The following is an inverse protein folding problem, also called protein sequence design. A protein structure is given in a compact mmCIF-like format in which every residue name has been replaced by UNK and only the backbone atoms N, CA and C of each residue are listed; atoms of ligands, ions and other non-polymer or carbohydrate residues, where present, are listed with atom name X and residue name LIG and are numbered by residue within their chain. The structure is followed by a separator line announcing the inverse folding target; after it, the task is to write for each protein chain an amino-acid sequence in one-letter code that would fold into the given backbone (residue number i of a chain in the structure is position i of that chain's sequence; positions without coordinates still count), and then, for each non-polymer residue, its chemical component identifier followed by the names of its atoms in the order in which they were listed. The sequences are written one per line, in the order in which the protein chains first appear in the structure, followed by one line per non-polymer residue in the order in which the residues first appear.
data_IF_080099097578
#
_entry.id   IF_080099097578
#
_cell.length_a   1.000
_cell.length_b   1.000
_cell.length_c   1.000
_cell.angle_alpha   90.00
_cell.angle_beta   90.00
_cell.angle_gamma   90.00
#
_symmetry.space_group_name_H-M   'P 1'
#
loop_
_entity.id
_entity.type
_entity.pdbx_description
1 polymer ?
#
# COMPACT_ATOMS: atom_id res chain seq x y z
N UNK A 1 25.58 -12.35 6.47
CA UNK A 1 24.59 -12.63 6.13
C UNK A 1 23.06 -12.08 6.48
N UNK A 2 22.62 -12.11 7.57
CA UNK A 2 21.59 -11.79 8.54
C UNK A 2 21.29 -10.41 8.13
N UNK A 3 22.55 -9.16 8.39
CA UNK A 3 22.35 -7.87 7.83
C UNK A 3 22.27 -7.45 6.51
N UNK A 4 22.62 -8.38 5.83
CA UNK A 4 22.43 -8.10 3.96
C UNK A 4 21.10 -8.20 3.99
N UNK A 5 20.14 -9.33 4.38
CA UNK A 5 18.89 -9.57 4.43
C UNK A 5 17.70 -8.57 4.94
N UNK A 6 18.05 -7.94 5.97
CA UNK A 6 17.38 -6.72 6.81
C UNK A 6 17.57 -5.30 5.81
N UNK A 7 18.58 -5.09 5.31
CA UNK A 7 19.03 -3.92 4.78
C UNK A 7 18.22 -4.00 2.98
N UNK A 8 18.43 -5.18 2.78
CA UNK A 8 17.45 -5.78 1.52
C UNK A 8 16.11 -5.80 1.23
N UNK A 9 15.55 -5.91 2.64
CA UNK A 9 14.09 -5.77 3.14
C UNK A 9 14.04 -4.53 3.19
N UNK A 10 14.66 -4.06 4.52
CA UNK A 10 13.89 -2.28 4.66
C UNK A 10 14.05 -1.45 3.13
N UNK A 11 15.48 -1.79 1.86
CA UNK A 11 14.93 -1.21 0.77
C UNK A 11 13.29 -1.58 0.26
N UNK A 12 13.35 -3.41 -0.08
CA UNK A 12 12.08 -3.23 -0.57
C UNK A 12 11.08 -2.95 -0.02
N UNK A 13 10.54 -2.57 1.62
CA UNK A 13 9.79 -2.01 1.83
C UNK A 13 9.36 -0.64 1.97
N UNK A 14 10.63 0.09 1.86
CA UNK A 14 10.98 1.44 1.44
C UNK A 14 9.92 1.59 -0.05
N UNK A 15 10.84 0.96 -0.72
CA UNK A 15 9.94 1.17 -2.31
C UNK A 15 8.58 0.68 -2.23
N UNK A 16 8.36 0.02 -1.43
CA UNK A 16 6.78 -0.89 -2.12
C UNK A 16 5.99 0.90 -1.19
N UNK A 17 6.78 1.06 0.07
CA UNK A 17 5.50 2.35 0.10
C UNK A 17 5.50 3.77 -0.39
N UNK A 18 6.74 3.56 -1.36
CA UNK A 18 6.58 4.81 -2.08
C UNK A 18 5.48 4.26 -3.49
N UNK A 19 5.69 3.68 -3.84
CA UNK A 19 5.33 2.84 -5.57
C UNK A 19 4.25 2.26 -4.97
N UNK A 20 3.84 1.62 -3.84
CA UNK A 20 2.42 0.87 -3.88
C UNK A 20 1.26 1.78 -4.28
N UNK A 21 1.20 2.92 -3.80
CA UNK A 21 -0.22 3.77 -4.02
C UNK A 21 -0.09 4.10 -5.33
N UNK A 22 1.08 4.57 -5.74
CA UNK A 22 1.10 4.79 -7.15
C UNK A 22 0.48 4.15 -8.44
N UNK A 23 1.23 2.51 -7.90
CA UNK A 23 0.63 1.72 -8.99
C UNK A 23 -0.89 1.23 -8.42
N UNK A 24 -1.21 1.54 -7.60
CA UNK A 24 -2.77 1.55 -6.94
C UNK A 24 -3.56 2.36 -7.81
N UNK A 25 -3.45 3.51 -7.52
CA UNK A 25 -3.75 4.74 -8.47
C UNK A 25 -3.56 4.55 -10.12
N UNK A 26 -2.25 4.06 -10.68
CA UNK A 26 -2.68 3.09 -12.07
C UNK A 26 -3.76 2.22 -11.98
N UNK A 27 -3.56 1.82 -11.50
CA UNK A 27 -4.89 0.61 -11.60
C UNK A 27 -5.69 1.01 -11.66
N UNK A 28 -6.42 1.54 -10.84
CA UNK A 28 -7.63 2.66 -10.95
C UNK A 28 -8.11 3.48 -12.20
N UNK A 29 -7.13 3.97 -12.34
CA UNK A 29 -7.19 5.19 -13.94
C UNK A 29 -7.59 4.30 -15.02
N UNK A 30 -6.57 2.72 -15.02
CA UNK A 30 -6.67 2.22 -16.14
C UNK A 30 -7.95 0.92 -16.28
N UNK A 31 -8.54 0.83 -14.98
CA UNK A 31 -9.66 -0.12 -14.92
C UNK A 31 -10.94 0.68 -14.87
N UNK A 32 -11.06 2.04 -14.78
CA UNK A 32 -12.13 2.60 -14.79
C UNK A 32 -12.54 4.39 -15.09
N UNK A 33 -11.10 4.32 -15.96
CA UNK A 33 -10.83 5.49 -16.81
C UNK A 33 -10.84 6.95 -15.48
N UNK A 34 -10.97 6.73 -14.60
CA UNK A 34 -11.05 7.69 -13.64
C UNK A 34 -10.18 9.43 -13.73
N UNK A 35 -8.89 9.52 -14.59
CA UNK A 35 -7.87 10.15 -15.00
C UNK A 35 -7.30 11.26 -13.20
N UNK A 36 -7.15 10.13 -12.46
CA UNK A 36 -6.84 10.53 -10.83
C UNK A 36 -5.50 10.90 -11.46
N UNK A 37 -4.88 12.35 -11.05
CA UNK A 37 -3.72 13.11 -11.12
C UNK A 37 -2.59 12.36 -9.73
N UNK A 38 -1.75 11.80 -10.40
CA UNK A 38 -0.68 11.49 -9.05
C UNK A 38 -0.05 12.98 -8.46
N UNK A 39 -0.67 13.01 -7.05
CA UNK A 39 -0.38 14.40 -6.62
C UNK A 39 0.04 13.78 -4.82
N UNK A 40 0.70 14.31 -4.04
CA UNK A 40 0.60 14.18 -2.21
C UNK A 40 -0.34 13.67 -1.82
N UNK A 41 -1.75 14.73 -2.64
CA UNK A 41 -3.02 14.16 -2.00
C UNK A 41 -3.66 12.73 -2.04
N UNK A 42 -3.22 12.41 -3.62
CA UNK A 42 -4.16 11.08 -4.25
C UNK A 42 -2.73 10.10 -3.43
N UNK A 43 -1.68 10.59 -3.13
CA UNK A 43 -1.08 9.34 -2.81
C UNK A 43 -1.71 8.65 -1.07
N UNK A 44 -1.90 10.06 -0.76
CA UNK A 44 -2.24 9.80 0.85
C UNK A 44 -3.66 9.01 0.89
N UNK A 45 -4.31 9.47 -0.17
CA UNK A 45 -5.93 8.78 -0.29
C UNK A 45 -5.87 7.46 -0.95
N UNK A 46 -4.81 6.99 -1.58
CA UNK A 46 -4.50 5.54 -2.05
C UNK A 46 -3.92 4.64 -0.38
N UNK A 47 -3.18 5.29 0.49
CA UNK A 47 -2.86 5.13 1.74
C UNK A 47 -3.43 4.78 2.55
N UNK A 48 -4.80 5.72 2.70
CA UNK A 48 -5.72 5.33 3.30
C UNK A 48 -6.43 4.60 3.24
N UNK A 49 -7.28 4.18 1.88
CA UNK A 49 -7.66 3.64 1.10
C UNK A 49 -7.22 1.81 1.14
N UNK A 50 -5.82 1.58 0.77
CA UNK A 50 -5.42 0.37 1.33
C UNK A 50 -5.36 -0.08 2.93
N UNK A 51 -5.28 0.89 3.69
CA UNK A 51 -5.76 0.46 5.27
C UNK A 51 -6.83 -0.03 5.19
N UNK A 52 -8.26 1.20 5.01
CA UNK A 52 -9.44 0.55 5.14
C UNK A 52 -9.56 -0.64 4.93
N UNK A 53 -8.93 -0.78 3.34
CA UNK A 53 -9.40 -2.24 2.71
C UNK A 53 -8.47 -3.60 3.75
N UNK A 54 -7.90 -2.89 4.27
CA UNK A 54 -7.11 -3.95 4.62
C UNK A 54 -7.13 -4.43 6.36
N UNK A 55 -7.85 -3.59 7.06
CA UNK A 55 -8.22 -3.09 8.50
C UNK A 55 -9.07 -4.02 9.52
N UNK A 56 -9.33 -5.40 8.68
CA UNK A 56 -10.57 -6.03 9.49
C UNK A 56 -9.83 -7.29 9.69
N UNK A 57 -8.85 -7.83 9.80
CA UNK A 57 -8.05 -9.03 10.02
C UNK A 57 -8.15 -9.21 11.75
N UNK A 58 -8.50 -8.18 12.29
CA UNK A 58 -7.63 -8.26 14.13
C UNK A 58 -8.52 -8.65 14.87
N UNK A 59 -9.91 -9.03 14.43
CA UNK A 59 -10.61 -9.54 15.21
C UNK A 59 -10.55 -10.67 15.90
N UNK A 60 -9.76 -11.19 16.81
CA UNK A 60 -9.86 -12.63 16.90
C UNK A 60 -11.03 -12.81 18.19
N UNK A 61 -11.58 -14.17 17.52
CA UNK A 61 -12.68 -14.60 17.95
C UNK A 61 -12.42 -15.37 19.14
N UNK A 62 -12.54 -15.59 20.51
CA UNK A 62 -12.00 -16.37 21.47
C UNK A 62 -12.94 -17.65 21.11
N UNK A 63 -12.54 -18.85 21.21
CA UNK A 63 -13.35 -19.92 21.02
C UNK A 63 -13.01 -20.22 22.58
N UNK A 64 -14.16 -20.13 23.06
CA UNK A 64 -14.24 -21.00 24.31
C UNK A 64 -14.90 -22.43 24.14
#
# INVERSE_FOLDING_TARGET
MKILLIIGVGLLVAFVIVFGPLMFIWAINTLFGLVIPYTFKTWCAACLLSLAAHGGSHVKFNKD
#
